data_IF_636560439889
#
_entry.id   IF_636560439889
#
_cell.length_a   1.000
_cell.length_b   1.000
_cell.length_c   1.000
_cell.angle_alpha   90.00
_cell.angle_beta   90.00
_cell.angle_gamma   90.00
#
_symmetry.space_group_name_H-M   'P 1'
#
loop_
_entity.id
_entity.type
_entity.pdbx_description
1 polymer ?
#
# COMPACT_ATOMS: atom_id res chain seq x y z
N UNK A 1 -5.71 -6.58 19.75
CA UNK A 1 -4.92 -5.27 19.66
C UNK A 1 -4.26 -5.02 20.52
N UNK A 2 -4.46 -5.32 21.56
CA UNK A 2 -2.94 -4.61 22.83
C UNK A 2 -1.72 -5.82 23.12
N UNK A 3 -2.45 -7.28 22.76
CA UNK A 3 -1.30 -8.17 22.83
C UNK A 3 -0.01 -8.00 21.27
N UNK A 4 -0.68 -7.46 20.01
CA UNK A 4 0.32 -7.28 19.07
C UNK A 4 1.66 -6.01 19.20
N UNK A 5 0.77 -4.86 19.92
CA UNK A 5 1.71 -3.84 20.48
C UNK A 5 2.59 -4.52 21.41
N UNK A 6 2.63 -4.99 22.51
CA UNK A 6 3.78 -5.97 23.66
C UNK A 6 4.81 -6.29 22.71
N UNK A 7 3.97 -7.24 22.20
CA UNK A 7 4.58 -7.96 21.19
C UNK A 7 5.92 -7.52 20.60
N UNK A 8 5.53 -6.21 19.52
CA UNK A 8 6.51 -5.72 18.84
C UNK A 8 6.97 -4.37 19.05
N UNK A 9 6.81 -4.36 20.98
CA UNK A 9 7.72 -3.70 21.83
C UNK A 9 8.77 -4.28 22.73
N UNK A 10 8.26 -6.01 22.68
CA UNK A 10 9.46 -6.96 22.76
C UNK A 10 10.01 -7.00 22.12
N UNK A 11 9.64 -7.42 21.15
CA UNK A 11 10.75 -7.39 19.70
C UNK A 11 11.94 -6.55 19.20
N UNK A 12 11.10 -4.93 19.52
CA UNK A 12 11.85 -3.88 19.18
C UNK A 12 13.08 -3.94 20.15
N UNK A 13 12.38 -3.99 21.62
CA UNK A 13 13.85 -4.26 23.01
C UNK A 13 14.59 -5.55 22.32
N UNK A 14 14.55 -6.54 22.16
CA UNK A 14 15.40 -7.35 21.50
C UNK A 14 16.29 -6.72 21.11
N UNK A 15 15.86 -6.50 19.49
CA UNK A 15 16.83 -5.87 18.35
C UNK A 15 17.82 -4.95 18.83
N UNK A 16 17.60 -4.22 19.46
CA UNK A 16 18.04 -2.75 20.49
C UNK A 16 19.11 -3.54 20.99
N UNK A 17 18.87 -4.27 22.12
CA UNK A 17 19.64 -5.01 22.48
C UNK A 17 20.75 -5.65 21.91
N UNK A 18 20.33 -6.30 21.27
CA UNK A 18 21.28 -7.31 20.20
C UNK A 18 22.26 -6.21 19.47
N UNK A 19 21.68 -5.49 18.86
CA UNK A 19 22.63 -4.15 18.34
C UNK A 19 23.70 -3.39 19.15
N UNK A 20 23.45 -3.78 20.80
CA UNK A 20 24.17 -2.87 21.45
C UNK A 20 24.89 -3.98 21.69
N UNK A 21 25.03 -5.01 21.98
CA UNK A 21 25.81 -5.75 22.16
C UNK A 21 26.92 -6.14 21.10
N UNK A 22 26.68 -6.29 19.76
CA UNK A 22 27.00 -6.21 18.66
C UNK A 22 28.11 -4.97 18.38
N UNK A 23 27.65 -3.95 18.97
CA UNK A 23 28.55 -2.56 19.07
C UNK A 23 29.08 -3.02 19.63
N UNK A 24 29.38 -3.42 21.40
CA UNK A 24 30.40 -3.77 22.29
C UNK A 24 31.07 -4.67 21.91
N UNK A 25 30.89 -5.30 21.12
CA UNK A 25 31.60 -6.80 20.41
C UNK A 25 32.58 -6.21 19.47
N UNK A 26 32.17 -5.66 18.37
CA UNK A 26 32.44 -4.89 17.61
C UNK A 26 33.52 -3.87 18.21
N UNK A 27 33.31 -3.10 19.12
CA UNK A 27 34.32 -1.91 19.84
C UNK A 27 35.30 -2.46 20.27
N UNK A 28 35.39 -3.44 20.92
CA UNK A 28 36.40 -4.40 21.81
C UNK A 28 37.65 -4.52 20.86
N UNK A 29 37.82 -4.43 19.83
CA UNK A 29 38.68 -4.99 18.75
C UNK A 29 39.74 -3.71 18.21
N UNK A 30 39.43 -2.35 18.17
CA UNK A 30 40.15 -1.31 18.05
C UNK A 30 41.16 -0.45 18.76
N UNK A 31 40.95 -1.75 20.21
CA UNK A 31 42.13 -0.63 20.90
C UNK A 31 43.07 -1.49 21.81
N UNK A 32 44.12 -2.46 20.85
CA UNK A 32 45.27 -3.34 21.39
C UNK A 32 46.18 -3.11 20.15
N UNK A 33 47.51 -2.47 20.10
CA UNK A 33 48.47 -2.53 18.71
C UNK A 33 49.09 -4.50 18.87
N UNK A 34 49.68 -4.49 17.50
CA UNK A 34 49.45 -5.57 16.99
C UNK A 34 50.60 -6.69 18.23
N UNK A 35 50.04 -7.27 19.30
CA UNK A 35 50.66 -8.54 19.67
C UNK A 35 51.05 -9.50 18.98
N UNK A 36 52.65 -9.90 18.71
CA UNK A 36 52.65 -11.42 18.04
C UNK A 36 52.77 -11.85 19.17
N UNK A 37 52.00 -13.45 18.23
CA UNK A 37 51.57 -14.51 18.63
C UNK A 37 52.85 -15.53 18.09
N UNK A 38 53.17 -16.41 19.09
CA UNK A 38 54.36 -17.45 19.00
C UNK A 38 54.06 -18.85 17.99
N UNK A 39 55.00 -19.37 17.13
CA UNK A 39 54.68 -20.32 16.27
C UNK A 39 54.46 -21.69 17.17
N UNK A 40 54.06 -22.65 16.20
CA UNK A 40 54.09 -24.03 16.79
C UNK A 40 54.28 -24.51 15.26
N UNK A 41 55.46 -25.18 15.62
CA UNK A 41 56.50 -26.72 14.82
C UNK A 41 55.92 -27.03 13.36
N UNK A 42 56.62 -26.89 12.35
CA UNK A 42 57.07 -28.71 11.56
C UNK A 42 58.18 -28.47 10.88
N UNK A 43 59.07 -29.30 11.43
CA UNK A 43 60.59 -29.44 11.23
C UNK A 43 60.24 -29.94 9.91
N UNK A 44 61.31 -29.74 8.75
CA UNK A 44 61.50 -30.73 8.00
C UNK A 44 62.98 -30.29 7.09
N UNK A 45 64.01 -30.68 8.09
CA UNK A 45 64.96 -30.80 7.56
C UNK A 45 65.88 -31.30 6.56
N UNK A 46 66.38 -30.82 5.65
CA UNK A 46 67.72 -31.07 5.12
C UNK A 46 68.43 -30.06 4.30
N UNK A 47 69.75 -29.79 4.58
CA UNK A 47 71.06 -28.83 4.24
C UNK A 47 71.38 -29.29 2.72
N UNK A 48 71.91 -27.84 1.96
CA UNK A 48 72.50 -27.72 1.22
C UNK A 48 73.24 -26.11 0.79
N UNK A 49 74.33 -25.71 1.23
CA UNK A 49 75.24 -24.74 0.41
C UNK A 49 75.20 -23.57 0.12
N UNK A 50 75.54 -22.60 0.35
CA UNK A 50 76.52 -21.91 -0.20
C UNK A 50 76.11 -20.54 -0.61
N UNK A 51 76.28 -19.48 0.00
CA UNK A 51 76.74 -18.19 -0.60
C UNK A 51 75.29 -17.17 -1.39
N UNK A 52 75.31 -16.14 -0.36
CA UNK A 52 75.46 -14.60 -0.42
C UNK A 52 75.40 -13.95 1.07
N UNK A 53 76.71 -13.43 1.21
CA UNK A 53 77.11 -12.46 1.99
C UNK A 53 76.01 -10.87 2.50
N UNK A 54 75.69 -11.05 0.87
CA UNK A 54 74.44 -9.91 1.15
C UNK A 54 73.51 -9.98 2.35
N UNK A 55 72.94 -11.26 2.74
CA UNK A 55 72.06 -11.49 3.77
C UNK A 55 72.41 -11.46 5.48
N UNK A 56 73.82 -11.70 5.28
CA UNK A 56 74.46 -10.87 6.47
C UNK A 56 74.49 -9.71 7.17
N UNK A 57 74.84 -8.85 5.89
CA UNK A 57 74.79 -7.64 5.94
C UNK A 57 73.81 -6.27 6.26
N UNK A 58 72.56 -7.24 5.72
CA UNK A 58 71.24 -6.58 5.93
C UNK A 58 71.13 -6.53 7.49
N UNK A 59 71.38 -7.46 8.36
CA UNK A 59 70.78 -7.44 9.68
C UNK A 59 71.74 -6.68 10.46
N UNK A 60 72.80 -6.01 9.92
CA UNK A 60 74.16 -4.75 10.65
C UNK A 60 73.70 -3.62 10.18
N UNK A 61 72.22 -3.23 10.14
CA UNK A 61 72.32 -1.77 9.99
C UNK A 61 72.16 -1.56 12.07
N UNK A 62 73.57 -0.42 11.79
CA UNK A 62 73.77 0.37 13.00
C UNK A 62 72.37 0.70 13.70
N UNK A 63 72.01 0.19 14.93
CA UNK A 63 70.73 0.86 15.62
C UNK A 63 70.51 1.65 16.01
N UNK A 64 71.98 2.51 16.14
CA UNK A 64 71.90 4.29 15.72
C UNK A 64 71.19 4.56 13.96
N UNK A 65 71.14 3.82 13.32
CA UNK A 65 70.76 4.02 12.15
C UNK A 65 69.38 4.17 11.95
N UNK A 66 68.87 3.09 12.32
CA UNK A 66 67.22 2.76 12.51
C UNK A 66 66.87 3.74 13.27
N UNK A 67 67.21 4.28 14.63
CA UNK A 67 66.76 5.04 15.45
C UNK A 67 67.23 5.92 14.51
N UNK A 68 68.18 6.70 13.86
CA UNK A 68 67.73 7.92 13.23
C UNK A 68 66.74 8.01 11.98
N UNK A 69 66.59 7.00 11.72
CA UNK A 69 66.11 6.79 10.29
C UNK A 69 64.46 6.80 11.00
N UNK A 70 64.36 6.41 12.54
CA UNK A 70 62.47 6.61 12.95
C UNK A 70 62.41 7.77 13.38
N UNK A 71 63.35 8.62 13.61
CA UNK A 71 63.66 10.49 14.22
C UNK A 71 63.27 11.28 13.15
N UNK A 72 63.90 10.60 11.96
CA UNK A 72 63.97 11.84 10.42
C UNK A 72 62.37 11.20 10.32
N UNK A 73 62.03 10.15 10.21
CA UNK A 73 60.07 9.94 9.25
C UNK A 73 59.35 10.32 10.76
N UNK A 74 59.63 10.59 11.95
CA UNK A 74 58.68 11.64 13.11
C UNK A 74 58.90 13.14 13.29
N UNK A 75 60.02 13.39 12.58
CA UNK A 75 60.38 14.64 12.26
C UNK A 75 59.87 15.19 11.00
N UNK A 76 59.72 14.40 10.00
CA UNK A 76 58.57 14.69 8.76
C UNK A 76 57.26 14.71 8.49
N UNK A 77 56.85 14.10 9.89
CA UNK A 77 55.38 13.82 10.08
C UNK A 77 55.31 14.80 11.06
N UNK A 78 55.77 15.51 12.01
CA UNK A 78 55.56 17.02 12.85
C UNK A 78 55.63 18.03 11.63
N UNK A 79 56.58 17.90 10.42
CA UNK A 79 56.99 19.10 9.62
C UNK A 79 55.44 18.97 8.73
N UNK A 80 54.88 17.95 7.98
CA UNK A 80 53.61 17.68 7.48
C UNK A 80 52.30 18.49 8.39
N UNK A 81 52.66 18.22 9.61
CA UNK A 81 51.20 18.69 10.72
C UNK A 81 51.26 19.90 11.09
N UNK A 82 52.72 20.68 10.75
CA UNK A 82 52.91 22.23 10.79
C UNK A 82 52.79 22.91 9.72
N UNK A 83 52.64 22.31 8.34
CA UNK A 83 52.45 23.29 7.50
C UNK A 83 50.97 23.74 6.93
N UNK A 84 50.01 23.03 7.35
CA UNK A 84 48.74 23.87 7.57
C UNK A 84 48.58 25.17 8.11
N UNK A 85 48.43 26.06 6.48
CA UNK A 85 48.09 27.23 6.94
C UNK A 85 47.08 27.14 7.17
N UNK A 86 46.38 28.04 8.45
CA UNK A 86 45.12 28.55 8.09
C UNK A 86 43.79 28.78 7.67
N UNK A 87 44.29 28.93 6.28
CA UNK A 87 43.75 29.04 5.20
C UNK A 87 43.08 27.89 4.69
N UNK A 88 43.66 26.84 4.72
CA UNK A 88 43.60 25.10 3.94
C UNK A 88 43.45 24.33 5.14
N UNK A 89 43.29 24.85 6.94
CA UNK A 89 42.63 24.28 7.70
C UNK A 89 41.80 23.19 7.14
N UNK A 90 41.73 21.62 7.49
CA UNK A 90 40.45 20.89 7.27
C UNK A 90 39.74 20.99 8.30
N UNK A 91 39.13 22.22 8.21
CA UNK A 91 38.15 22.40 9.58
C UNK A 91 36.68 21.79 9.11
N UNK A 92 36.77 21.55 7.74
CA UNK A 92 35.02 20.30 7.22
C UNK A 92 35.25 19.03 7.10
N UNK A 93 36.12 18.81 7.74
CA UNK A 93 36.70 17.25 7.97
C UNK A 93 36.89 16.71 9.23
N UNK A 94 37.03 17.44 9.97
CA UNK A 94 37.13 17.55 11.55
C UNK A 94 35.85 16.92 12.47
N UNK A 95 34.57 17.55 11.31
CA UNK A 95 33.09 17.86 11.74
C UNK A 95 32.72 16.52 11.68
N UNK A 96 31.34 15.42 12.66
CA UNK A 96 30.81 14.89 12.25
C UNK A 96 30.09 15.05 11.36
N UNK A 97 30.08 13.51 10.32
CA UNK A 97 28.96 13.83 9.57
C UNK A 97 27.30 14.06 9.55
N UNK A 98 27.62 14.98 9.16
CA UNK A 98 25.65 15.56 9.55
C UNK A 98 24.79 14.99 7.99
N UNK A 99 23.98 13.77 8.43
CA UNK A 99 22.78 14.13 7.47
C UNK A 99 21.20 14.25 8.40
N UNK A 100 21.25 15.15 7.69
CA UNK A 100 19.63 15.69 8.27
C UNK A 100 18.72 14.75 8.60
N UNK A 101 17.89 14.92 9.72
CA UNK A 101 16.89 14.19 9.73
C UNK A 101 15.51 13.86 8.91
N UNK A 102 14.80 12.99 8.92
CA UNK A 102 13.84 11.97 7.77
C UNK A 102 12.69 13.45 7.91
N UNK A 103 12.26 13.58 6.45
CA UNK A 103 11.38 14.52 6.82
C UNK A 103 10.48 13.64 5.90
N UNK A 104 9.30 14.50 5.80
CA UNK A 104 8.09 13.80 4.88
C UNK A 104 8.11 14.62 3.48
N UNK A 105 8.86 15.08 2.96
CA UNK A 105 9.34 15.60 1.94
C UNK A 105 10.48 14.89 1.63
N UNK A 106 11.72 14.11 2.13
CA UNK A 106 12.61 13.65 1.70
C UNK A 106 12.14 12.42 0.75
N UNK A 107 12.71 12.29 -0.66
CA UNK A 107 12.67 11.61 -1.50
C UNK A 107 14.26 10.45 -1.61
N UNK A 108 13.91 9.31 -2.12
CA UNK A 108 15.12 8.28 -2.23
C UNK A 108 16.17 8.82 -3.17
N UNK A 109 15.34 9.68 -4.42
CA UNK A 109 16.00 10.18 -5.48
C UNK A 109 16.89 10.62 -4.85
N UNK A 110 16.90 11.93 -3.94
CA UNK A 110 17.81 12.92 -3.83
C UNK A 110 18.71 12.87 -2.56
N UNK A 111 18.66 11.19 -1.87
CA UNK A 111 19.47 10.69 -1.09
C UNK A 111 20.50 9.75 -1.84
N UNK A 112 19.99 8.73 -2.76
CA UNK A 112 20.77 8.29 -3.96
C UNK A 112 21.66 9.04 -4.01
N UNK A 113 21.58 10.64 -4.67
CA UNK A 113 21.81 11.94 -5.55
C UNK A 113 23.39 12.29 -4.31
N UNK A 114 22.90 12.54 -3.13
CA UNK A 114 23.54 12.86 -1.83
C UNK A 114 24.68 11.90 -1.39
N UNK A 115 24.36 10.07 -1.72
CA UNK A 115 25.67 8.95 -1.85
C UNK A 115 26.62 9.34 -3.45
N UNK A 116 25.83 9.55 -4.53
CA UNK A 116 26.91 9.49 -5.94
C UNK A 116 27.58 10.76 -5.54
N UNK A 117 27.91 11.78 -4.86
CA UNK A 117 28.23 13.26 -4.96
C UNK A 117 29.41 12.87 -4.24
N UNK A 118 29.07 12.22 -2.56
CA UNK A 118 29.72 11.62 -2.05
C UNK A 118 30.92 10.30 -2.76
N UNK A 119 30.46 9.45 -3.29
CA UNK A 119 31.58 8.44 -4.01
C UNK A 119 32.33 9.14 -5.00
N UNK A 120 31.84 10.26 -5.81
CA UNK A 120 32.65 11.26 -6.53
C UNK A 120 33.39 12.12 -5.90
N UNK A 121 33.70 12.45 -4.97
CA UNK A 121 34.41 12.72 -3.98
C UNK A 121 35.71 11.92 -3.41
N UNK A 122 35.14 10.80 -2.99
CA UNK A 122 35.94 9.43 -2.76
C UNK A 122 36.81 9.23 -3.86
N UNK A 123 36.31 9.35 -5.32
CA UNK A 123 37.21 8.75 -6.13
C UNK A 123 38.46 10.04 -6.61
N UNK A 124 37.95 11.17 -5.86
CA UNK A 124 38.91 12.21 -6.56
C UNK A 124 39.82 11.84 -5.45
N UNK A 125 39.48 12.05 -4.18
CA UNK A 125 40.59 11.63 -3.10
C UNK A 125 41.49 10.98 -3.02
N UNK A 126 40.99 9.59 -4.06
CA UNK A 126 42.12 8.44 -3.94
C UNK A 126 43.14 8.18 -5.26
N UNK A 127 42.44 9.18 -6.32
CA UNK A 127 42.98 9.35 -7.58
C UNK A 127 44.32 10.69 -6.89
N UNK A 128 43.74 11.68 -5.77
CA UNK A 128 45.44 12.37 -5.41
C UNK A 128 46.38 11.29 -5.02
N UNK A 129 45.91 10.30 -4.09
CA UNK A 129 46.38 9.40 -3.40
C UNK A 129 47.64 8.47 -4.30
N UNK A 130 46.92 8.44 -5.22
CA UNK A 130 47.73 7.43 -5.96
C UNK A 130 48.42 8.11 -7.09
N UNK A 131 48.03 9.71 -7.14
CA UNK A 131 49.00 10.57 -8.04
C UNK A 131 50.03 10.40 -7.29
N UNK A 132 50.17 11.33 -5.83
CA UNK A 132 51.12 11.44 -5.16
C UNK A 132 52.18 10.25 -5.01
N UNK A 133 51.76 8.92 -4.45
CA UNK A 133 52.61 7.50 -4.76
C UNK A 133 53.49 7.42 -6.03
N UNK A 134 52.55 7.98 -7.38
CA UNK A 134 53.16 7.69 -8.42
C UNK A 134 54.59 8.67 -8.97
N UNK A 135 53.88 10.10 -8.38
CA UNK A 135 55.07 10.87 -8.07
C UNK A 135 56.44 10.73 -7.34
N UNK A 136 56.38 10.31 -6.36
CA UNK A 136 57.47 9.66 -5.43
C UNK A 136 58.66 9.39 -6.14
N UNK A 137 59.99 9.67 -5.60
CA UNK A 137 61.04 9.13 -6.23
C UNK A 137 61.07 7.31 -6.11
N UNK A 138 61.14 6.51 -7.61
CA UNK A 138 61.38 5.29 -7.14
C UNK A 138 62.09 4.64 -6.52
N UNK A 139 63.71 5.30 -6.61
CA UNK A 139 64.79 4.80 -5.68
C UNK A 139 64.67 4.73 -4.42
N UNK A 140 63.66 5.03 -3.41
CA UNK A 140 62.91 5.15 -2.31
C UNK A 140 62.82 3.81 -1.84
N UNK A 141 62.87 3.37 -0.89
CA UNK A 141 62.27 2.03 0.01
C UNK A 141 60.84 2.57 0.28
N UNK A 142 60.44 4.36 0.93
CA UNK A 142 59.80 4.48 1.01
C UNK A 142 59.74 5.80 0.50
N UNK A 143 58.22 5.87 -0.87
CA UNK A 143 57.74 6.49 -1.61
C UNK A 143 57.84 8.09 -1.20
N UNK A 144 56.14 7.93 -0.85
CA UNK A 144 55.77 9.28 -0.41
C UNK A 144 55.69 9.58 1.32
N UNK A 145 56.49 8.25 2.17
CA UNK A 145 56.40 9.36 3.03
C UNK A 145 57.84 9.87 3.44
N UNK A 146 59.00 9.76 2.39
CA UNK A 146 59.87 10.27 2.37
C UNK A 146 60.64 12.02 2.25
N UNK A 147 59.54 12.58 1.98
CA UNK A 147 59.20 13.82 2.04
C UNK A 147 57.82 14.55 2.79
N UNK A 148 57.92 15.70 3.71
CA UNK A 148 57.52 15.75 4.29
C UNK A 148 55.84 16.55 3.66
N UNK A 149 55.78 17.32 2.14
CA UNK A 149 55.02 17.42 1.49
C UNK A 149 54.27 16.20 1.12
N UNK A 150 54.88 15.11 0.39
CA UNK A 150 53.84 13.96 0.04
C UNK A 150 53.21 13.67 1.42
N UNK A 151 53.92 13.44 2.06
CA UNK A 151 53.13 12.54 3.73
C UNK A 151 52.09 13.50 4.04
N UNK A 152 51.65 15.07 4.03
CA UNK A 152 50.93 15.87 4.11
C UNK A 152 49.91 15.58 3.61
N UNK A 153 50.00 15.43 1.84
CA UNK A 153 49.23 15.47 0.85
C UNK A 153 48.63 14.20 1.01
N UNK A 154 49.32 13.20 1.00
CA UNK A 154 48.54 11.66 1.60
C UNK A 154 47.75 12.03 2.98
N UNK A 155 47.94 12.73 3.86
CA UNK A 155 47.39 12.17 5.13
C UNK A 155 46.21 13.29 5.23
N UNK A 156 45.98 14.20 4.31
CA UNK A 156 44.80 14.99 4.06
C UNK A 156 43.93 14.57 2.88
N UNK A 157 44.78 13.59 1.88
CA UNK A 157 43.75 13.39 1.08
C UNK A 157 43.43 11.91 1.86
N UNK A 158 43.48 11.02 2.50
CA UNK A 158 42.66 10.27 3.24
C UNK A 158 41.99 10.30 4.42
N UNK A 159 42.21 11.54 5.02
CA UNK A 159 40.84 12.19 5.59
C UNK A 159 39.72 13.11 4.93
N UNK A 160 40.03 13.32 3.94
CA UNK A 160 38.90 13.70 3.48
C UNK A 160 38.30 12.43 2.21
N UNK A 161 39.19 11.50 1.70
CA UNK A 161 38.42 9.90 1.96
C UNK A 161 38.04 9.35 2.82
N UNK A 162 38.04 9.45 4.17
CA UNK A 162 37.60 9.05 4.95
C UNK A 162 35.94 9.54 5.72
N UNK A 163 36.23 10.58 5.74
CA UNK A 163 34.91 11.43 5.80
C UNK A 163 34.00 11.57 5.06
N UNK A 164 34.33 11.17 3.53
CA UNK A 164 33.34 11.25 2.82
C UNK A 164 32.99 9.98 2.44
N UNK A 165 33.54 8.82 3.22
CA UNK A 165 32.93 7.34 3.35
C UNK A 165 32.21 7.38 4.26
N UNK A 166 32.21 8.35 5.18
CA UNK A 166 31.37 8.45 6.26
C UNK A 166 30.42 9.02 6.21
N UNK A 167 30.74 9.83 5.57
CA UNK A 167 28.68 10.46 4.63
C UNK A 167 28.16 9.63 4.15
N UNK A 168 28.88 9.24 2.86
CA UNK A 168 28.37 8.23 1.90
C UNK A 168 27.43 6.72 2.95
N UNK A 169 28.00 6.36 3.65
CA UNK A 169 27.61 5.10 4.90
C UNK A 169 26.24 5.85 5.89
N UNK A 170 26.63 7.31 6.12
CA UNK A 170 25.37 7.69 6.85
C UNK A 170 23.99 7.98 5.94
N UNK A 171 24.23 8.20 4.44
CA UNK A 171 23.43 8.65 3.39
C UNK A 171 22.27 7.16 2.81
N UNK A 172 23.41 6.08 3.03
CA UNK A 172 23.13 4.72 3.05
C UNK A 172 22.58 4.56 3.47
N UNK A 173 22.56 4.31 5.16
CA UNK A 173 21.11 4.08 6.23
C UNK A 173 20.29 5.16 6.20
N UNK A 174 20.56 6.30 6.06
CA UNK A 174 19.22 7.01 5.88
C UNK A 174 18.28 5.89 4.64
N UNK A 175 18.95 5.89 3.14
CA UNK A 175 18.12 5.88 2.09
C UNK A 175 17.54 4.17 2.37
N UNK A 176 18.10 3.50 2.98
CA UNK A 176 17.37 2.30 3.67
C UNK A 176 15.91 2.47 4.45
N UNK A 177 16.14 3.38 5.72
CA UNK A 177 15.05 3.99 6.60
C UNK A 177 14.39 4.34 5.51
N UNK A 178 14.41 5.47 4.66
CA UNK A 178 13.27 5.53 3.27
C UNK A 178 12.42 4.32 2.55
N UNK A 179 13.54 3.83 2.69
CA UNK A 179 12.82 2.43 1.19
C UNK A 179 11.98 1.89 2.32
N UNK A 180 12.18 1.46 3.39
CA UNK A 180 11.54 0.73 4.60
C UNK A 180 9.93 1.61 4.82
N UNK A 181 10.56 2.50 4.84
CA UNK A 181 8.88 3.88 4.95
C UNK A 181 8.21 3.46 4.21
N UNK A 182 8.38 3.51 3.13
CA UNK A 182 8.00 3.94 1.47
C UNK A 182 7.31 2.55 1.36
N UNK A 183 8.13 1.20 1.25
CA UNK A 183 7.39 -0.33 1.57
C UNK A 183 6.28 -0.44 2.33
N UNK A 184 6.64 0.13 3.56
CA UNK A 184 5.19 -0.18 4.87
C UNK A 184 3.90 1.03 4.18
N UNK A 185 4.32 1.84 3.80
CA UNK A 185 3.05 2.69 3.36
C UNK A 185 2.61 2.28 2.09
N UNK A 186 3.70 1.87 1.39
CA UNK A 186 2.55 0.74 -0.33
C UNK A 186 2.28 -0.55 0.44
N UNK A 187 2.59 -1.12 1.55
CA UNK A 187 1.84 -2.22 2.02
C UNK A 187 0.25 -2.17 2.56
N UNK A 188 -0.01 -1.14 3.41
CA UNK A 188 -0.85 -0.18 4.20
C UNK A 188 -1.80 0.09 2.93
N UNK A 189 -1.49 0.68 2.30
CA UNK A 189 -2.48 1.06 1.00
C UNK A 189 -3.00 -0.07 0.14
N UNK A 190 -2.21 -1.34 -0.20
CA UNK A 190 -2.33 -2.48 -0.95
C UNK A 190 -3.16 -3.04 0.29
N UNK A 191 -3.21 -3.08 1.36
CA UNK A 191 -4.27 -4.18 2.12
C UNK A 191 -5.60 -3.23 2.50
N UNK A 192 -5.45 -1.69 2.40
CA UNK A 192 -6.74 -1.09 2.53
C UNK A 192 -7.58 -0.98 0.95
N UNK A 193 -6.98 -1.08 -0.04
CA UNK A 193 -7.13 -1.23 -1.37
C UNK A 193 -8.02 -2.23 -1.84
N UNK A 194 -7.14 -3.46 -1.06
CA UNK A 194 -7.36 -5.26 -1.03
C UNK A 194 -9.14 -5.34 -0.67
N UNK A 195 -9.13 -4.43 0.56
CA UNK A 195 -10.49 -4.38 1.31
C UNK A 195 -11.38 -3.97 0.60
N UNK A 196 -11.17 -2.43 0.48
CA UNK A 196 -12.46 -1.56 -0.91
C UNK A 196 -12.84 -3.15 -1.58
N UNK A 197 -11.72 -3.32 -2.24
CA UNK A 197 -11.94 -4.22 -3.49
C UNK A 197 -12.99 -5.40 -3.07
N UNK A 198 -12.76 -5.92 -2.01
CA UNK A 198 -13.49 -7.45 -1.27
C UNK A 198 -14.87 -6.88 -1.26
N UNK A 199 -15.07 -5.49 -0.48
CA UNK A 199 -16.25 -4.81 -0.16
C UNK A 199 -17.54 -4.35 -1.17
N UNK A 200 -16.76 -3.83 -2.20
CA UNK A 200 -17.19 -3.91 -3.79
C UNK A 200 -17.88 -4.77 -4.37
N UNK A 201 -16.80 -5.93 -4.45
CA UNK A 201 -17.22 -7.02 -5.09
C UNK A 201 -18.40 -7.80 -4.23
N UNK A 202 -18.48 -7.68 -2.99
CA UNK A 202 -19.71 -8.30 -1.92
C UNK A 202 -20.76 -7.02 -2.55
N UNK A 203 -20.89 -5.98 -2.30
CA UNK A 203 -21.84 -5.63 -2.86
C UNK A 203 -22.47 -5.32 -4.10
N UNK A 204 -22.26 -5.54 -5.06
CA UNK A 204 -22.22 -6.30 -6.18
C UNK A 204 -22.86 -7.54 -6.19
N UNK A 205 -22.30 -8.59 -5.19
CA UNK A 205 -22.99 -9.70 -5.87
C UNK A 205 -24.46 -9.86 -4.97
N UNK A 206 -24.69 -8.47 -3.89
CA UNK A 206 -26.17 -8.30 -3.36
C UNK A 206 -26.22 -7.67 -4.40
N UNK A 207 -26.59 -6.44 -5.19
CA UNK A 207 -26.88 -5.85 -6.38
C UNK A 207 -27.64 -7.12 -7.06
N UNK A 208 -26.87 -7.96 -7.47
CA UNK A 208 -27.38 -8.93 -8.75
C UNK A 208 -28.18 -9.74 -7.75
N UNK A 209 -28.47 -10.02 -6.68
CA UNK A 209 -28.97 -10.98 -5.71
C UNK A 209 -30.67 -10.10 -6.28
N UNK A 210 -30.59 -8.78 -5.35
CA UNK A 210 -31.65 -8.17 -5.59
C UNK A 210 -32.32 -8.03 -6.69
N UNK A 211 -31.64 -7.68 -7.59
CA UNK A 211 -32.07 -7.57 -8.83
C UNK A 211 -32.80 -9.17 -9.83
N UNK A 212 -32.55 -10.15 -9.59
CA UNK A 212 -32.99 -11.59 -9.89
C UNK A 212 -33.98 -11.72 -8.92
N UNK A 213 -33.95 -11.29 -7.16
CA UNK A 213 -35.25 -11.22 -6.99
C UNK A 213 -36.48 -10.32 -7.66
N UNK A 214 -36.18 -8.79 -7.54
CA UNK A 214 -37.16 -7.80 -8.50
C UNK A 214 -37.48 -8.26 -9.53
N UNK A 215 -36.79 -9.25 -10.53
CA UNK A 215 -37.05 -9.75 -11.75
C UNK A 215 -38.37 -10.93 -11.23
N UNK A 216 -37.90 -11.29 -10.47
CA UNK A 216 -38.66 -12.57 -10.22
C UNK A 216 -40.23 -12.51 -9.68
N UNK A 217 -40.26 -11.48 -8.67
CA UNK A 217 -40.69 -10.76 -8.00
C UNK A 217 -42.25 -9.91 -9.23
N UNK A 218 -41.07 -9.20 -10.19
CA UNK A 218 -42.10 -8.45 -11.49
C UNK A 218 -42.31 -9.83 -12.29
N UNK A 219 -42.06 -10.53 -12.67
CA UNK A 219 -42.83 -11.63 -13.63
C UNK A 219 -44.01 -12.73 -12.52
N UNK A 220 -43.81 -13.02 -11.17
CA UNK A 220 -45.03 -13.13 -10.70
C UNK A 220 -46.53 -12.64 -10.27
N UNK A 221 -46.04 -11.38 -10.42
CA UNK A 221 -46.85 -9.89 -10.46
C UNK A 221 -47.80 -9.70 -11.57
N UNK A 222 -46.13 -9.74 -12.72
CA UNK A 222 -47.33 -9.98 -14.41
C UNK A 222 -48.25 -11.16 -14.22
N UNK A 223 -47.95 -12.18 -13.90
CA UNK A 223 -48.65 -13.68 -14.13
C UNK A 223 -50.21 -13.38 -13.40
N UNK A 224 -50.03 -12.59 -11.99
CA UNK A 224 -51.04 -12.68 -11.11
C UNK A 224 -51.88 -11.96 -11.25
N UNK A 225 -51.51 -10.08 -12.37
CA UNK A 225 -52.48 -9.17 -12.92
C UNK A 225 -53.05 -9.83 -14.34
N UNK A 226 -52.68 -10.72 -14.95
CA UNK A 226 -53.16 -11.53 -15.88
C UNK A 226 -54.30 -12.44 -15.73
N UNK A 227 -54.10 -13.32 -14.41
CA UNK A 227 -54.84 -14.18 -13.85
C UNK A 227 -56.09 -13.30 -13.73
N UNK A 228 -56.13 -12.07 -12.52
CA UNK A 228 -56.93 -11.09 -12.45
C UNK A 228 -57.79 -11.03 -13.31
N UNK A 229 -57.20 -10.24 -14.48
CA UNK A 229 -58.01 -9.76 -15.84
C UNK A 229 -58.71 -10.68 -16.33
N UNK A 230 -58.30 -11.91 -16.57
CA UNK A 230 -58.91 -13.47 -16.92
C UNK A 230 -60.27 -13.58 -15.69
N UNK A 231 -60.22 -13.13 -14.59
CA UNK A 231 -61.17 -13.32 -13.85
C UNK A 231 -61.73 -12.32 -13.99
N UNK A 232 -62.16 -11.45 -14.21
CA UNK A 232 -62.77 -10.21 -14.11
C UNK A 232 -63.18 -10.39 -15.84
N UNK A 233 -63.02 -10.58 -17.00
CA UNK A 233 -63.42 -10.94 -17.58
C UNK A 233 -64.70 -11.88 -18.05
N UNK A 234 -63.85 -13.03 -17.32
CA UNK A 234 -65.30 -14.22 -16.99
C UNK A 234 -66.25 -13.70 -16.11
N UNK A 235 -66.13 -13.13 -15.11
CA UNK A 235 -67.16 -12.58 -14.39
C UNK A 235 -67.95 -11.34 -15.09
N UNK A 236 -67.14 -10.77 -15.61
CA UNK A 236 -67.98 -9.21 -16.69
C UNK A 236 -69.04 -9.92 -17.75
N UNK A 237 -68.56 -11.54 -18.44
CA UNK A 237 -69.11 -12.08 -19.30
C UNK A 237 -70.33 -12.80 -18.37
N UNK A 238 -69.93 -13.52 -17.20
CA UNK A 238 -71.07 -14.49 -16.34
C UNK A 238 -72.40 -13.21 -16.16
N UNK A 239 -71.80 -12.01 -15.81
CA UNK A 239 -72.96 -10.88 -15.61
C UNK A 239 -73.94 -10.57 -16.46
N UNK A 240 -73.30 -10.44 -17.95
CA UNK A 240 -73.85 -10.13 -19.13
C UNK A 240 -74.69 -11.25 -19.21
N UNK A 241 -74.30 -12.35 -19.25
CA UNK A 241 -75.61 -13.86 -19.45
C UNK A 241 -76.35 -13.54 -18.87
N UNK A 242 -76.27 -13.44 -17.34
CA UNK A 242 -77.57 -13.10 -16.57
C UNK A 242 -78.31 -12.13 -16.75
N UNK A 243 -77.64 -11.05 -17.34
CA UNK A 243 -78.31 -9.98 -17.30
C UNK A 243 -79.42 -10.03 -18.90
N UNK A 244 -78.70 -10.60 -20.00
CA UNK A 244 -79.90 -11.53 -21.14
C UNK A 244 -80.47 -12.18 -20.27
N UNK A 245 -80.19 -13.08 -19.47
CA UNK A 245 -81.60 -13.84 -19.17
C UNK A 245 -82.80 -13.44 -18.04
N UNK A 246 -82.44 -12.35 -17.39
CA UNK A 246 -82.97 -11.72 -16.60
C UNK A 246 -84.18 -10.60 -17.52
N UNK A 247 -83.15 -10.25 -18.83
CA UNK A 247 -84.03 -9.51 -19.95
C UNK A 247 -85.22 -10.29 -20.43
N UNK A 248 -84.75 -11.64 -21.17
CA UNK A 248 -85.84 -12.13 -21.85
C UNK A 248 -87.04 -13.04 -21.03
N UNK A 249 -86.27 -13.56 -19.41
CA UNK A 249 -87.72 -13.56 -18.47
C UNK A 249 -88.85 -12.94 -18.20
N UNK A 250 -88.50 -11.50 -18.18
CA UNK A 250 -88.86 -10.14 -18.33
C UNK A 250 -89.96 -9.95 -19.26
N UNK A 251 -89.50 -10.54 -20.72
CA UNK A 251 -90.35 -10.27 -22.00
C UNK A 251 -91.14 -11.43 -21.89
N UNK A 252 -91.04 -12.13 -21.52
CA UNK A 252 -91.59 -13.66 -21.47
C UNK A 252 -92.92 -14.00 -20.44
N UNK A 253 -92.52 -13.10 -19.53
CA UNK A 253 -93.38 -12.55 -18.87
C UNK A 253 -94.66 -11.09 -18.95
N UNK A 254 -94.31 -10.79 -20.24
CA UNK A 254 -94.55 -9.49 -20.51
C UNK A 254 -94.83 -8.14 -19.56
N UNK A 255 -93.50 -8.12 -18.60
CA UNK A 255 -93.34 -7.05 -17.76
C UNK A 255 -92.75 -5.76 -18.54
N UNK A 256 -91.93 -6.35 -19.45
CA UNK A 256 -91.07 -4.90 -20.19
C UNK A 256 -91.57 -4.94 -21.55
N UNK A 257 -91.45 -4.62 -22.51
CA UNK A 257 -91.82 -4.18 -24.37
C UNK A 257 -90.21 -4.91 -24.56
N UNK A 258 -91.06 -6.02 -25.76
CA UNK A 258 -90.17 -6.69 -26.96
C UNK A 258 -88.70 -6.04 -27.20
N UNK A 259 -89.35 -4.09 -27.95
CA UNK A 259 -88.14 -3.71 -27.83
C UNK A 259 -86.97 -2.75 -26.80
N UNK A 260 -87.19 -3.56 -25.66
CA UNK A 260 -86.01 -2.40 -24.51
C UNK A 260 -84.99 -3.38 -24.65
N UNK A 261 -83.67 -2.69 -24.25
CA UNK A 261 -82.35 -3.14 -24.70
C UNK A 261 -81.76 -2.81 -22.88
N UNK A 262 -82.67 -1.97 -22.31
CA UNK A 262 -81.93 -1.83 -20.78
C UNK A 262 -82.13 -3.22 -19.91
N UNK A 263 -80.94 -3.53 -19.89
CA UNK A 263 -81.12 -4.82 -19.04
C UNK A 263 -81.87 -3.95 -17.19
N UNK A 264 -81.24 -3.25 -16.41
CA UNK A 264 -81.72 -2.65 -15.29
C UNK A 264 -83.12 -2.59 -15.35
N UNK A 265 -83.77 -2.38 -16.16
CA UNK A 265 -85.20 -2.10 -16.28
C UNK A 265 -86.27 -3.26 -15.98
N UNK A 266 -85.16 -4.02 -16.71
CA UNK A 266 -85.85 -5.91 -16.80
C UNK A 266 -85.92 -6.44 -15.41
N UNK A 267 -84.50 -5.86 -14.60
CA UNK A 267 -84.31 -6.46 -13.03
C UNK A 267 -85.39 -6.02 -12.51
N UNK A 268 -85.65 -4.28 -12.68
CA UNK A 268 -86.00 -3.70 -11.52
C UNK A 268 -87.67 -4.38 -11.79
N UNK A 269 -88.44 -5.25 -13.08
CA UNK A 269 -89.88 -4.89 -13.43
C UNK A 269 -89.91 -6.45 -12.68
N UNK A 270 -88.88 -7.86 -12.87
CA UNK A 270 -88.51 -8.70 -12.23
C UNK A 270 -88.87 -8.62 -10.55
N UNK A 271 -88.30 -7.66 -9.97
CA UNK A 271 -88.27 -7.64 -8.75
C UNK A 271 -89.33 -7.14 -8.17
N UNK A 272 -90.62 -6.57 -8.56
CA UNK A 272 -91.46 -5.58 -8.14
C UNK A 272 -92.77 -6.84 -8.52
N UNK A 273 -92.55 -7.59 -9.33
CA UNK A 273 -93.35 -8.26 -9.87
C UNK A 273 -93.44 -9.50 -8.61
N UNK A 274 -92.02 -9.89 -8.36
CA UNK A 274 -91.64 -11.64 -7.70
C UNK A 274 -91.70 -11.13 -5.93
N UNK A 275 -91.65 -9.53 -5.60
CA UNK A 275 -91.54 -9.26 -4.48
C UNK A 275 -92.62 -9.27 -3.36
N UNK A 276 -92.82 -10.01 -2.33
CA UNK A 276 -94.14 -9.93 -1.60
C UNK A 276 -94.34 -8.42 -0.49
N UNK A 277 -95.39 -8.04 -0.92
CA UNK A 277 -95.01 -6.44 -0.77
C UNK A 277 -96.52 -6.13 0.73
N UNK A 278 -95.30 -5.90 2.11
CA UNK A 278 -96.13 -6.26 3.13
C UNK A 278 -97.01 -4.97 3.57
N UNK A 279 -97.87 -4.30 2.85
CA UNK A 279 -98.73 -3.33 2.70
C UNK A 279 -99.83 -3.53 1.27
N UNK A 280 -100.85 -3.43 1.19
CA UNK A 280 -101.70 -3.05 -0.26
C UNK A 280 -101.53 -1.93 -0.60
N UNK A 281 -101.05 -0.69 -0.01
CA UNK A 281 -100.98 0.50 -0.30
C UNK A 281 -99.35 0.43 -1.30
N UNK A 282 -98.65 -0.23 -1.02
CA UNK A 282 -97.48 -0.80 -1.27
C UNK A 282 -97.35 -1.09 -2.59
N UNK A 283 -98.11 -2.23 -3.12
CA UNK A 283 -98.60 -3.43 -4.03
C UNK A 283 -99.17 -2.51 -4.77
N UNK A 284 -100.21 -1.87 -4.78
CA UNK A 284 -101.03 -0.85 -5.59
C UNK A 284 -99.35 -0.03 -6.28
N UNK A 285 -99.05 0.75 -5.89
CA UNK A 285 -98.21 1.77 -6.42
C UNK A 285 -96.75 0.91 -6.70
N UNK A 286 -96.36 -0.38 -7.24
CA UNK A 286 -95.97 -1.50 -7.13
C UNK A 286 -96.52 -2.12 -8.57
N UNK A 287 -97.48 -2.20 -8.66
CA UNK A 287 -98.16 -2.26 -9.98
C UNK A 287 -98.36 -1.36 -10.65
N UNK A 288 -99.13 0.36 -10.06
CA UNK A 288 -98.29 1.42 -10.96
C UNK A 288 -96.75 1.68 -11.90
N UNK A 289 -96.25 1.37 -10.93
CA UNK A 289 -94.59 1.66 -11.39
C UNK A 289 -94.65 0.60 -12.72
N UNK A 290 -94.90 -0.97 -12.58
CA UNK A 290 -94.93 -1.88 -13.10
C UNK A 290 -95.46 -1.55 -14.75
N UNK A 291 -96.42 -1.27 -14.87
CA UNK A 291 -97.26 -0.40 -15.85
C UNK A 291 -96.88 1.39 -16.52
N UNK A 292 -96.31 1.76 -15.64
CA UNK A 292 -95.42 2.82 -16.02
C UNK A 292 -94.09 1.78 -17.13
N UNK A 293 -93.20 1.00 -16.39
CA UNK A 293 -92.11 0.51 -16.88
C UNK A 293 -92.49 0.11 -18.62
N UNK A 294 -93.91 -0.89 -18.68
CA UNK A 294 -94.04 -1.14 -19.73
C UNK A 294 -94.17 -0.04 -20.66
N UNK A 295 -94.36 0.82 -20.37
CA UNK A 295 -95.26 2.14 -21.53
C UNK A 295 -94.27 3.51 -21.83
N UNK A 296 -92.89 3.27 -20.79
CA UNK A 296 -92.00 4.31 -21.30
C UNK A 296 -90.32 3.36 -21.35
N UNK A 297 -89.95 4.45 -22.70
CA UNK A 297 -88.45 4.29 -22.70
C UNK A 297 -87.40 4.48 -22.02
N UNK A 298 -87.59 5.05 -20.71
CA UNK A 298 -86.89 5.68 -19.70
C UNK A 298 -85.47 5.17 -19.87
N UNK A 299 -84.02 5.56 -20.04
CA UNK A 299 -83.12 5.14 -19.14
C UNK A 299 -82.98 5.32 -18.16
N UNK A 300 -82.65 3.94 -17.52
CA UNK A 300 -82.14 4.08 -16.22
C UNK A 300 -80.67 3.91 -15.92
N UNK A 301 -80.03 5.05 -15.34
CA UNK A 301 -78.52 4.60 -15.05
C UNK A 301 -78.15 4.03 -13.42
#
# INVERSE_FOLDING_TARGET
MQSTLQQLQHDLAFHVKRRIEAEREAGGHLASAPRPRPSSDSESVTPLRAETTAAQQRRMADPDVLSEAARIQRARAAAADEGLSDDQSVEDYGVDCEVPPLTSDSRLVDEVAAIAVCMAKMKESAKVMYDTEATAPSTSTAPWWSSALHMRDMKASAARLDYHAHTALNWSHRSMEQLLLQAVMLNNVSVSTRTQLLEQQQHWQEFQTRLRDGQQTVTQLQADIARYQARVQAEMARRAALQEELRLCAQERGLVDPGERNPLKAELALLLEEREWPSPTLKKDASVVLDWLRSVSTTLE
#
